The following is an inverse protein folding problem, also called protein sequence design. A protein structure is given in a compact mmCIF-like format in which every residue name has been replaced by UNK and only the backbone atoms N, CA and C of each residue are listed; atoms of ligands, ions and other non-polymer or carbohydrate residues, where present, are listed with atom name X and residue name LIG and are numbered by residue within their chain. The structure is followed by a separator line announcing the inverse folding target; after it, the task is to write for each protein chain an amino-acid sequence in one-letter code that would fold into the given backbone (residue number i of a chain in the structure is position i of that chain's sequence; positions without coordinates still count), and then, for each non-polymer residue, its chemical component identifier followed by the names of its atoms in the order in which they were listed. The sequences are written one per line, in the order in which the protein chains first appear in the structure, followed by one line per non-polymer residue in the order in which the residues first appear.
data_IF_615252904441
#
_entry.id   IF_615252904441
#
_cell.length_a   1.000
_cell.length_b   1.000
_cell.length_c   1.000
_cell.angle_alpha   90.00
_cell.angle_beta   90.00
_cell.angle_gamma   90.00
#
_symmetry.space_group_name_H-M   'P 1'
#
loop_
_entity.id
_entity.type
_entity.pdbx_description
1 polymer ?
#
# COMPACT_ATOMS: atom_id res chain seq x y z
N UNK A 1 -24.47 32.52 8.04
CA UNK A 1 -24.39 31.68 9.52
C UNK A 1 -24.46 29.93 9.34
N UNK A 2 -25.50 29.55 8.73
CA UNK A 2 -25.98 28.39 8.74
C UNK A 2 -24.97 27.37 7.66
N UNK A 3 -24.25 28.35 6.75
CA UNK A 3 -23.47 27.84 5.72
C UNK A 3 -22.00 27.78 6.56
N UNK A 4 -21.54 28.11 6.80
CA UNK A 4 -20.33 28.44 7.68
C UNK A 4 -20.49 26.71 8.64
N UNK A 5 -21.51 27.02 9.64
CA UNK A 5 -21.59 25.36 10.60
C UNK A 5 -21.68 24.25 9.71
N UNK A 6 -22.18 24.26 8.30
CA UNK A 6 -22.11 23.48 7.78
C UNK A 6 -21.26 23.02 7.11
N UNK A 7 -20.42 23.73 6.43
CA UNK A 7 -18.88 23.15 5.90
C UNK A 7 -18.29 22.71 7.24
N UNK A 8 -18.16 23.27 8.42
CA UNK A 8 -17.25 23.02 9.50
C UNK A 8 -17.74 21.76 9.59
N UNK A 9 -19.34 21.11 9.55
CA UNK A 9 -19.73 19.76 10.60
C UNK A 9 -19.05 19.40 9.39
N UNK A 10 -19.13 19.07 7.87
CA UNK A 10 -18.63 18.11 6.69
C UNK A 10 -17.26 18.18 7.01
N UNK A 11 -16.68 19.27 7.10
CA UNK A 11 -15.25 19.03 7.30
C UNK A 11 -14.54 18.02 8.85
N UNK A 12 -15.29 17.93 9.93
CA UNK A 12 -14.84 17.49 10.80
C UNK A 12 -15.48 15.64 10.71
N UNK A 13 -16.79 15.78 10.04
CA UNK A 13 -16.81 14.18 9.62
C UNK A 13 -15.89 13.43 8.86
N UNK A 14 -15.65 14.45 7.67
CA UNK A 14 -14.39 13.88 6.61
C UNK A 14 -12.70 13.53 7.37
N UNK A 15 -12.53 14.33 8.26
CA UNK A 15 -11.48 14.23 9.36
C UNK A 15 -11.30 12.91 10.03
N UNK A 16 -12.64 11.97 10.45
CA UNK A 16 -12.86 11.35 11.12
C UNK A 16 -13.17 9.97 10.43
N UNK A 17 -13.55 10.23 9.28
CA UNK A 17 -13.92 9.38 8.25
C UNK A 17 -12.05 8.50 7.79
N UNK A 18 -11.16 9.70 7.80
CA UNK A 18 -9.83 9.56 6.64
C UNK A 18 -8.99 9.35 7.98
N UNK A 19 -8.89 9.16 9.21
CA UNK A 19 -8.49 9.08 10.70
C UNK A 19 -8.18 7.47 10.24
N UNK A 20 -8.95 6.73 10.37
CA UNK A 20 -8.92 4.85 10.21
C UNK A 20 -8.71 4.79 9.02
N UNK A 21 -8.40 5.34 7.76
CA UNK A 21 -7.74 5.15 6.55
C UNK A 21 -6.31 5.63 6.79
N UNK A 22 -5.67 6.74 7.25
CA UNK A 22 -4.73 6.91 7.59
C UNK A 22 -4.02 6.32 8.69
N UNK A 23 -4.34 5.71 9.58
CA UNK A 23 -4.09 4.85 10.49
C UNK A 23 -3.65 3.88 10.03
N UNK A 24 -4.59 2.85 8.81
CA UNK A 24 -4.84 1.89 7.94
C UNK A 24 -3.37 2.17 7.46
N UNK A 25 -3.05 2.80 6.56
CA UNK A 25 -1.96 3.55 5.38
C UNK A 25 -0.68 3.13 6.20
N UNK A 26 -0.42 4.25 7.07
CA UNK A 26 0.71 3.75 8.30
C UNK A 26 1.16 2.58 9.16
N UNK A 27 -0.05 1.57 9.41
CA UNK A 27 0.53 0.10 9.42
C UNK A 27 1.06 -0.29 8.44
N UNK A 28 0.43 -0.39 7.05
CA UNK A 28 0.82 -1.08 6.18
C UNK A 28 2.28 -0.46 5.44
N UNK A 29 2.48 0.67 5.90
CA UNK A 29 3.64 1.27 5.32
C UNK A 29 4.70 0.62 6.59
N UNK A 30 4.43 0.40 7.71
CA UNK A 30 5.55 -0.09 8.57
C UNK A 30 5.41 -1.86 8.90
N UNK A 31 4.53 -2.45 7.59
CA UNK A 31 4.26 -3.85 8.03
C UNK A 31 4.48 -4.47 7.04
N UNK A 32 4.19 -3.71 5.67
CA UNK A 32 4.49 -3.90 4.32
C UNK A 32 5.30 -5.26 4.34
N UNK A 33 6.66 -5.36 4.27
CA UNK A 33 7.35 -6.71 3.89
C UNK A 33 6.85 -8.04 4.86
N UNK A 34 5.81 -8.00 5.74
CA UNK A 34 4.88 -9.06 6.82
C UNK A 34 3.59 -9.55 5.70
N UNK A 35 3.21 -10.22 6.34
CA UNK A 35 2.14 -11.47 5.19
C UNK A 35 0.77 -10.73 6.03
N UNK A 36 0.52 -9.29 5.88
CA UNK A 36 -0.63 -8.92 6.22
C UNK A 36 -1.64 -8.72 5.74
N UNK A 37 -3.30 -8.50 6.10
CA UNK A 37 -4.24 -9.22 5.12
C UNK A 37 -5.37 -7.81 5.64
N UNK A 38 -6.00 -7.66 4.47
CA UNK A 38 -7.36 -6.64 5.12
C UNK A 38 -7.81 -7.07 6.69
N UNK A 39 -7.83 -8.17 7.33
CA UNK A 39 -8.19 -8.55 8.80
C UNK A 39 -7.27 -7.90 9.42
N UNK A 40 -6.02 -8.35 9.26
CA UNK A 40 -5.08 -7.70 10.24
C UNK A 40 -4.86 -6.31 10.50
N UNK A 41 -5.63 -5.67 9.45
CA UNK A 41 -5.02 -3.97 9.13
C UNK A 41 -6.62 -3.92 9.79
N UNK A 42 -7.99 -4.33 9.68
CA UNK A 42 -8.91 -4.18 10.39
C UNK A 42 -8.79 -4.04 11.69
N UNK A 43 -8.54 -4.86 12.47
CA UNK A 43 -8.11 -5.70 14.03
C UNK A 43 -7.46 -3.71 14.32
N UNK A 44 -6.52 -3.19 13.46
CA UNK A 44 -5.73 -2.64 13.70
C UNK A 44 -6.59 -0.85 14.21
N UNK A 45 -7.53 -1.27 13.39
CA UNK A 45 -8.87 0.02 13.42
C UNK A 45 -9.93 0.08 13.99
N UNK A 46 -10.00 -0.88 14.02
CA UNK A 46 -11.67 -1.48 14.70
C UNK A 46 -12.80 -1.79 14.12
N UNK A 47 -12.55 -1.61 12.69
CA UNK A 47 -13.69 -1.08 12.15
C UNK A 47 -14.38 -3.11 11.27
N UNK A 48 -15.52 -3.04 10.86
CA UNK A 48 -16.06 -4.01 10.13
C UNK A 48 -15.61 -4.37 8.96
N UNK A 49 -14.74 -5.04 8.29
CA UNK A 49 -13.83 -5.46 6.93
C UNK A 49 -14.59 -4.68 5.87
N UNK A 50 -15.72 -5.18 6.00
CA UNK A 50 -16.67 -4.96 4.47
C UNK A 50 -17.14 -2.94 4.74
N UNK A 51 -17.29 -2.76 5.69
CA UNK A 51 -17.69 -0.83 6.06
C UNK A 51 -16.01 -0.73 5.67
N UNK A 52 -15.14 -0.86 6.47
CA UNK A 52 -13.40 -0.69 5.99
C UNK A 52 -13.20 -0.74 4.44
N UNK A 53 -13.45 -1.78 4.08
CA UNK A 53 -13.37 -1.73 2.76
C UNK A 53 -13.38 -0.68 1.61
N UNK A 54 -14.99 -0.50 1.63
CA UNK A 54 -15.46 0.59 1.40
C UNK A 54 -14.36 2.09 1.57
N UNK A 55 -14.71 2.12 2.91
CA UNK A 55 -13.97 3.80 3.22
C UNK A 55 -12.55 3.56 2.56
N UNK A 56 -11.78 2.63 2.93
CA UNK A 56 -10.09 2.54 2.67
C UNK A 56 -10.56 3.04 0.73
N UNK A 57 -10.95 2.30 0.09
CA UNK A 57 -11.18 2.47 -1.54
C UNK A 57 -11.95 4.18 -1.58
N UNK A 58 -12.62 4.75 -0.83
CA UNK A 58 -13.50 5.60 -1.14
C UNK A 58 -11.87 6.63 -0.69
N UNK A 59 -11.13 6.95 0.34
CA UNK A 59 -10.44 7.84 0.73
C UNK A 59 -8.89 7.68 -0.04
N UNK A 60 -8.79 6.44 -0.65
CA UNK A 60 -7.45 6.28 -1.04
C UNK A 60 -7.57 5.77 -3.09
N UNK A 61 -8.40 5.76 -3.38
CA UNK A 61 -8.69 5.31 -4.86
C UNK A 61 -8.60 3.96 -5.34
N UNK A 62 -7.63 3.45 -4.33
CA UNK A 62 -7.48 1.83 -4.50
C UNK A 62 -7.85 0.87 -3.18
N UNK A 63 -8.07 -0.07 -3.59
CA UNK A 63 -8.49 -1.08 -2.57
C UNK A 63 -7.09 -1.57 -1.97
N UNK A 64 -7.16 -2.12 -0.73
CA UNK A 64 -6.13 -2.55 0.15
C UNK A 64 -4.74 -3.38 -0.69
N UNK A 65 -5.70 -4.43 -1.17
CA UNK A 65 -4.44 -5.33 -2.29
C UNK A 65 -3.96 -4.24 -3.15
N UNK A 66 -4.37 -3.70 -4.01
CA UNK A 66 -3.73 -2.18 -4.79
C UNK A 66 -3.01 -1.80 -4.24
N UNK A 67 -3.23 -1.10 -2.80
CA UNK A 67 -2.43 -0.31 -2.13
C UNK A 67 -1.22 -0.88 -1.83
N UNK A 68 -1.29 -2.17 -0.95
CA UNK A 68 -0.38 -2.89 -0.31
C UNK A 68 0.67 -2.90 -1.61
N UNK A 69 0.06 -3.57 -2.82
CA UNK A 69 1.53 -3.99 -3.73
C UNK A 69 1.70 -2.84 -4.21
N UNK A 70 1.23 -1.21 -4.34
CA UNK A 70 2.15 -0.27 -4.37
C UNK A 70 3.01 0.41 -3.84
N UNK A 71 2.77 0.43 -2.41
CA UNK A 71 4.02 0.11 -1.18
C UNK A 71 5.31 -0.60 -1.76
N UNK A 72 4.70 -2.00 -1.81
CA UNK A 72 6.00 -3.00 -2.29
C UNK A 72 6.95 -2.96 -3.02
N UNK A 73 5.72 -2.09 -4.10
CA UNK A 73 6.74 -2.21 -5.51
C UNK A 73 7.45 -1.05 -5.88
N UNK A 74 6.82 0.14 -5.05
CA UNK A 74 7.73 1.25 -4.42
C UNK A 74 9.14 1.30 -4.18
N UNK A 75 8.97 0.23 -3.03
CA UNK A 75 10.42 0.20 -2.00
C UNK A 75 10.99 -1.31 -2.88
N UNK A 76 10.41 -1.80 -3.56
CA UNK A 76 11.39 -3.11 -4.43
C UNK A 76 12.15 -1.92 -5.44
N UNK A 77 11.39 -0.96 -6.29
CA UNK A 77 12.29 0.27 -7.29
C UNK A 77 13.46 0.63 -6.35
N UNK A 78 13.25 1.38 -5.43
CA UNK A 78 14.40 1.50 -4.44
C UNK A 78 15.08 0.56 -4.17
N UNK A 79 14.96 -0.29 -3.75
CA UNK A 79 16.02 -1.49 -2.94
C UNK A 79 16.84 -2.24 -4.79
N UNK A 80 16.49 -1.66 -5.38
CA UNK A 80 17.00 -1.75 -7.49
C UNK A 80 18.21 -1.60 -7.59
N UNK A 81 18.54 -0.21 -6.71
CA UNK A 81 19.52 0.65 -6.60
C UNK A 81 20.89 -0.02 -5.94
N UNK A 82 20.25 -0.78 -5.29
CA UNK A 82 21.97 -1.90 -4.55
C UNK A 82 21.95 -3.28 -5.20
N UNK A 83 23.16 -2.78 -6.15
CA UNK A 83 23.75 -3.82 -7.06
C UNK A 83 24.37 -5.18 -6.17
N UNK A 84 24.28 -5.05 -4.76
CA UNK A 84 24.59 -6.22 -4.27
C UNK A 84 23.44 -7.08 -3.66
N UNK A 85 22.29 -6.37 -3.74
CA UNK A 85 20.95 -7.69 -3.62
C UNK A 85 20.59 -8.09 -4.92
N UNK A 86 20.06 -9.24 -4.63
CA UNK A 86 19.80 -9.91 -6.12
C UNK A 86 18.47 -9.51 -6.07
N UNK A 87 17.59 -9.91 -7.13
CA UNK A 87 16.17 -9.88 -7.63
C UNK A 87 15.36 -10.76 -6.42
N UNK A 88 15.86 -11.68 -6.23
CA UNK A 88 15.62 -12.51 -4.93
C UNK A 88 15.66 -12.07 -3.85
N UNK A 89 16.50 -11.77 -3.35
CA UNK A 89 17.02 -10.44 -2.06
C UNK A 89 15.57 -9.61 -1.94
N UNK A 90 15.57 -8.97 -2.82
CA UNK A 90 14.24 -7.83 -3.10
C UNK A 90 12.69 -8.33 -2.90
N UNK A 91 12.43 -9.80 -3.46
CA UNK A 91 11.43 -9.74 -3.51
C UNK A 91 11.18 -10.16 -2.16
N UNK A 92 11.96 -10.78 -0.90
CA UNK A 92 12.17 -11.09 0.31
C UNK A 92 11.77 -10.10 0.81
N UNK A 93 12.48 -8.76 0.64
CA UNK A 93 12.78 -7.71 1.29
C UNK A 93 11.06 -7.07 1.70
N UNK A 94 10.77 -6.86 0.35
CA UNK A 94 9.05 -6.70 -0.34
C UNK A 94 8.12 -7.19 0.39
N UNK A 95 8.36 -8.47 1.00
CA UNK A 95 6.90 -9.36 1.38
C UNK A 95 6.43 -10.58 0.48
N UNK A 96 7.46 -10.68 -0.88
CA UNK A 96 7.21 -11.76 -1.64
C UNK A 96 8.23 -13.08 -1.39
N UNK A 97 7.64 -14.15 -1.18
CA UNK A 97 8.40 -15.82 -0.76
C UNK A 97 8.48 -15.98 -2.26
N UNK A 98 7.61 -15.73 -3.02
CA UNK A 98 8.12 -16.60 -4.79
C UNK A 98 8.82 -15.06 -5.64
N UNK A 99 9.90 -15.60 -5.81
CA UNK A 99 10.84 -14.51 -6.89
C UNK A 99 10.07 -14.62 -8.34
N UNK A 100 9.70 -15.48 -8.61
CA UNK A 100 8.05 -15.20 -10.45
C UNK A 100 7.58 -14.73 -9.65
N UNK A 101 6.24 -14.50 -8.57
CA UNK A 101 4.84 -14.29 -8.53
C UNK A 101 6.06 -12.37 -8.19
N UNK A 102 6.82 -12.37 -7.43
CA UNK A 102 7.37 -10.83 -7.26
C UNK A 102 7.13 -10.38 -8.42
N UNK A 103 8.53 -11.04 -9.61
CA UNK A 103 8.28 -10.45 -10.97
C UNK A 103 7.44 -10.06 -11.94
N UNK A 104 6.22 -10.66 -11.67
CA UNK A 104 4.65 -11.16 -12.56
C UNK A 104 4.28 -9.56 -11.97
N UNK A 105 4.09 -9.73 -10.57
CA UNK A 105 3.80 -7.95 -9.71
C UNK A 105 4.36 -6.81 -10.36
N UNK A 106 5.73 -7.16 -10.55
CA UNK A 106 6.76 -5.93 -10.49
C UNK A 106 6.47 -5.31 -12.02
N UNK A 107 6.18 -6.77 -12.99
CA UNK A 107 6.41 -6.23 -14.47
C UNK A 107 4.79 -5.49 -14.64
N UNK A 108 3.69 -5.97 -14.10
CA UNK A 108 2.38 -5.72 -13.91
C UNK A 108 2.37 -4.08 -13.78
N UNK A 109 3.05 -3.78 -12.79
CA UNK A 109 2.65 -2.86 -11.84
C UNK A 109 3.78 -1.47 -12.73
N UNK A 110 5.14 -1.45 -13.53
CA UNK A 110 6.08 -0.98 -14.11
C UNK A 110 6.20 -1.36 -15.54
N UNK A 111 5.38 -2.36 -16.04
CA UNK A 111 5.81 -2.41 -17.20
C UNK A 111 7.02 -3.24 -17.90
N UNK A 112 7.73 -3.46 -16.46
CA UNK A 112 9.31 -4.54 -16.91
C UNK A 112 9.44 -5.02 -16.16
N UNK A 113 10.43 -6.17 -16.57
CA UNK A 113 10.91 -7.07 -15.49
C UNK A 113 12.27 -5.99 -14.47
N UNK A 114 11.90 -7.01 -13.19
CA UNK A 114 13.13 -5.97 -12.32
C UNK A 114 14.32 -6.20 -12.69
N UNK A 115 15.10 -7.15 -13.52
CA UNK A 115 16.17 -7.30 -13.99
C UNK A 115 16.48 -5.89 -15.16
N UNK A 116 15.55 -6.56 -15.49
CA UNK A 116 15.44 -4.87 -17.05
C UNK A 116 15.43 -3.62 -16.60
N UNK A 117 14.64 -3.38 -15.31
CA UNK A 117 14.58 -1.87 -14.56
C UNK A 117 15.59 -1.53 -14.03
N UNK A 118 16.49 -2.48 -13.16
CA UNK A 118 17.53 -1.86 -12.86
C UNK A 118 18.80 -1.86 -13.90
N UNK A 119 18.81 -2.66 -14.61
CA UNK A 119 19.83 -2.14 -16.20
C UNK A 119 19.69 -0.70 -16.93
N UNK A 120 18.44 -0.37 -16.77
CA UNK A 120 17.62 1.19 -17.54
C UNK A 120 18.15 2.45 -16.78
N UNK A 121 17.37 1.87 -15.47
CA UNK A 121 17.86 2.90 -13.88
C UNK A 121 18.80 2.75 -13.33
N UNK A 122 19.59 2.42 -12.78
CA UNK A 122 20.85 2.04 -12.02
C UNK A 122 22.06 1.23 -13.20
#
# INVERSE_FOLDING_TARGET
YGAALVEHVVALKKNESAKPVRDAQKYIQLNFASPIGLESVNEQVGFNPTYFSLLFKKETGMNFLEYLTDVRIREARRLLADPRKTIADVAAEVGYSDVKHFSRVFTRSTGIHPSKYRKLYY
#
